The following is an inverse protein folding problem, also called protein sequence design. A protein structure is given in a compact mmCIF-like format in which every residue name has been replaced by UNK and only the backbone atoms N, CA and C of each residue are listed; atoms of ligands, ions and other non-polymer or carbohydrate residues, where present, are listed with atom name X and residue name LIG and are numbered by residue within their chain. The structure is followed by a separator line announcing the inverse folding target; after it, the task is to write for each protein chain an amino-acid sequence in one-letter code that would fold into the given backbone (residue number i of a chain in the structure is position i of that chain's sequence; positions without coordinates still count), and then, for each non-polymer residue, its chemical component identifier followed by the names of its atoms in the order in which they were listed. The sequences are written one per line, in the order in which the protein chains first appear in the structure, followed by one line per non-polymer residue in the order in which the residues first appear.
data_IF_801265186331
#
_entry.id   IF_801265186331
#
_cell.length_a   1.000
_cell.length_b   1.000
_cell.length_c   1.000
_cell.angle_alpha   90.00
_cell.angle_beta   90.00
_cell.angle_gamma   90.00
#
_symmetry.space_group_name_H-M   'P 1'
#
loop_
_entity.id
_entity.type
_entity.pdbx_description
1 polymer ?
#
# COMPACT_ATOMS: atom_id res chain seq x y z
N UNK A 1 10.17 3.28 45.47
CA UNK A 1 9.25 2.03 45.02
C UNK A 1 9.82 1.84 43.60
N UNK A 2 9.99 0.47 43.52
CA UNK A 2 10.57 -0.06 42.66
C UNK A 2 9.68 -0.31 41.30
N UNK A 3 10.51 -0.81 40.35
CA UNK A 3 9.31 -0.92 39.08
C UNK A 3 8.75 -2.19 38.84
N UNK A 4 9.61 -3.02 39.23
CA UNK A 4 8.81 -4.35 39.47
C UNK A 4 7.91 -4.53 40.57
N UNK A 5 8.38 -4.20 41.66
CA UNK A 5 6.90 -4.38 42.67
C UNK A 5 5.58 -3.46 42.50
N UNK A 6 5.92 -2.19 41.48
CA UNK A 6 4.85 -1.67 41.26
C UNK A 6 3.96 -2.36 39.91
N UNK A 7 4.57 -2.70 38.91
CA UNK A 7 4.27 -3.97 38.16
C UNK A 7 3.37 -4.78 38.92
N UNK A 8 4.28 -5.85 40.00
CA UNK A 8 3.39 -6.69 40.70
C UNK A 8 2.07 -6.59 41.60
N UNK A 9 2.40 -4.86 41.69
CA UNK A 9 0.96 -4.69 42.74
C UNK A 9 -0.38 -4.77 41.78
N UNK A 10 -0.55 -5.23 40.57
CA UNK A 10 -1.80 -5.71 39.84
C UNK A 10 -2.38 -4.32 39.47
N UNK A 11 -1.44 -3.28 39.38
CA UNK A 11 -2.28 -1.83 38.84
C UNK A 11 -2.29 -1.62 37.67
N UNK A 12 -1.67 -2.72 36.31
CA UNK A 12 -1.93 -2.75 35.01
C UNK A 12 -3.00 -3.33 34.96
N UNK A 13 -3.30 -4.41 35.59
CA UNK A 13 -5.02 -4.61 35.00
C UNK A 13 -5.83 -4.30 35.96
N UNK A 14 -5.98 -3.75 36.82
CA UNK A 14 -7.04 -2.88 37.47
C UNK A 14 -7.36 -1.85 37.03
N UNK A 15 -6.50 -1.09 36.33
CA UNK A 15 -6.29 0.08 35.33
C UNK A 15 -6.95 -0.59 33.36
N UNK A 16 -6.30 -1.24 33.01
CA UNK A 16 -6.73 -1.94 31.73
C UNK A 16 -8.60 -2.49 32.10
N UNK A 17 -8.71 -3.08 33.43
CA UNK A 17 -10.63 -3.56 33.48
C UNK A 17 -11.57 -2.18 33.80
N UNK A 18 -10.78 -1.12 34.08
CA UNK A 18 -11.48 -0.13 34.83
C UNK A 18 -11.97 0.20 36.37
N UNK A 19 -11.13 -0.38 36.79
CA UNK A 19 -11.08 -0.62 38.33
C UNK A 19 -10.54 -0.03 39.13
N UNK A 20 -9.38 0.38 38.80
CA UNK A 20 -8.50 1.36 39.32
C UNK A 20 -9.15 2.57 39.66
N UNK A 21 -8.91 3.54 40.67
CA UNK A 21 -9.20 4.84 41.35
C UNK A 21 -8.95 5.72 40.35
N UNK A 22 -9.75 7.03 40.63
CA UNK A 22 -9.05 7.92 39.85
C UNK A 22 -7.67 8.98 39.95
N UNK A 23 -7.14 8.42 41.48
CA UNK A 23 -5.56 9.21 42.18
C UNK A 23 -4.55 8.13 41.33
N UNK A 24 -5.27 6.65 41.62
CA UNK A 24 -4.67 5.53 40.88
C UNK A 24 -4.05 5.80 39.62
N UNK A 25 -5.21 5.92 38.62
CA UNK A 25 -4.97 6.41 37.21
C UNK A 25 -3.74 7.46 37.08
N UNK A 26 -4.38 8.50 37.39
CA UNK A 26 -3.50 9.86 37.34
C UNK A 26 -1.62 9.26 37.87
N UNK A 27 -1.77 8.12 38.70
CA UNK A 27 -0.18 8.23 39.35
C UNK A 27 0.35 7.15 38.36
N UNK A 28 -0.65 6.61 37.53
CA UNK A 28 -0.26 5.11 36.63
C UNK A 28 -0.03 5.90 35.34
N UNK A 29 -0.60 6.70 34.75
CA UNK A 29 -0.36 7.87 33.47
C UNK A 29 1.24 8.83 33.45
N UNK A 30 1.24 8.97 34.81
CA UNK A 30 2.52 9.70 35.62
C UNK A 30 3.70 8.94 35.49
N UNK A 31 3.53 7.51 35.85
CA UNK A 31 4.42 6.35 35.81
C UNK A 31 4.67 5.81 34.51
N UNK A 32 4.10 6.07 33.70
CA UNK A 32 3.82 5.78 32.50
C UNK A 32 4.85 7.01 31.36
N UNK A 33 5.19 8.23 32.27
CA UNK A 33 5.65 8.67 31.25
C UNK A 33 7.31 9.04 32.22
N UNK A 34 7.50 8.72 33.05
CA UNK A 34 8.76 8.27 33.58
C UNK A 34 9.86 6.87 33.20
N UNK A 35 8.90 5.59 32.92
CA UNK A 35 9.11 4.55 32.74
C UNK A 35 8.72 4.02 31.46
N UNK A 36 9.05 4.29 30.05
CA UNK A 36 8.15 3.72 28.99
C UNK A 36 8.65 2.41 28.96
N UNK A 37 9.02 1.61 29.40
CA UNK A 37 9.43 0.60 29.91
C UNK A 37 7.87 -0.51 29.90
N UNK A 38 6.93 0.37 30.76
CA UNK A 38 5.95 0.01 31.28
C UNK A 38 4.98 0.17 30.23
N UNK A 39 5.29 0.35 28.92
CA UNK A 39 4.27 -0.08 28.03
C UNK A 39 4.28 -1.49 27.34
N UNK A 40 5.32 -2.15 27.31
CA UNK A 40 5.61 -3.34 27.23
C UNK A 40 4.79 -3.96 28.02
N UNK A 41 4.64 -4.06 29.18
CA UNK A 41 4.10 -4.55 30.03
C UNK A 41 2.55 -4.47 30.05
N UNK A 42 2.34 -2.95 29.58
CA UNK A 42 0.84 -3.31 29.64
C UNK A 42 0.20 -3.85 28.28
N UNK A 43 0.76 -3.81 26.79
CA UNK A 43 0.69 -4.10 25.71
C UNK A 43 0.67 -5.81 25.85
N UNK A 44 1.77 -6.51 26.36
CA UNK A 44 1.06 -8.14 27.02
C UNK A 44 0.37 -8.27 27.89
N UNK A 45 -0.21 -7.37 28.74
CA UNK A 45 -1.33 -7.76 29.66
C UNK A 45 -2.34 -7.32 28.76
N UNK A 46 -2.80 -6.51 27.78
CA UNK A 46 -3.66 -6.23 27.18
C UNK A 46 -3.88 -7.53 26.02
N UNK A 47 -2.02 -8.05 25.60
CA UNK A 47 -2.66 -9.25 24.80
C UNK A 47 -3.47 -10.41 25.48
N UNK A 48 -2.87 -10.80 26.63
CA UNK A 48 -3.88 -11.66 27.76
C UNK A 48 -5.04 -11.48 27.63
N UNK A 49 -5.35 -10.08 28.56
CA UNK A 49 -6.84 -10.38 27.57
C UNK A 49 -8.10 -10.09 26.49
N UNK A 50 -7.34 -9.82 25.59
CA UNK A 50 -7.89 -10.39 24.29
C UNK A 50 -7.91 -11.78 24.29
N UNK A 51 -7.27 -12.58 24.27
CA UNK A 51 -7.30 -14.05 24.32
C UNK A 51 -8.32 -14.71 24.92
N UNK A 52 -8.14 -14.34 26.45
CA UNK A 52 -9.45 -14.71 27.40
C UNK A 52 -10.87 -14.16 26.76
N UNK A 53 -11.00 -13.14 26.50
CA UNK A 53 -12.17 -12.60 25.60
C UNK A 53 -12.51 -13.60 24.28
N UNK A 54 -11.27 -13.73 23.62
CA UNK A 54 -12.08 -14.51 22.13
C UNK A 54 -11.97 -16.04 22.51
N UNK A 55 -11.17 -16.59 23.82
CA UNK A 55 -11.62 -17.80 23.85
C UNK A 55 -13.21 -18.29 24.95
N UNK A 56 -13.08 -17.00 25.61
CA UNK A 56 -14.27 -17.31 26.28
C UNK A 56 -15.69 -15.78 25.58
N UNK A 57 -15.62 -15.66 24.49
CA UNK A 57 -16.39 -15.09 23.86
C UNK A 57 -17.65 -15.20 23.48
N UNK A 58 -18.99 -14.85 23.82
CA UNK A 58 -20.38 -14.86 23.40
C UNK A 58 -20.62 -14.39 21.74
N UNK A 59 -20.73 -15.30 21.27
CA UNK A 59 -21.40 -14.44 19.26
C UNK A 59 -22.32 -13.57 19.55
N UNK A 60 -22.45 -12.19 19.99
CA UNK A 60 -23.37 -11.38 19.86
C UNK A 60 -24.73 -11.49 18.64
N UNK A 61 -25.83 -11.45 19.27
CA UNK A 61 -26.92 -11.53 18.04
C UNK A 61 -26.90 -10.88 16.96
N UNK A 62 -27.26 -11.55 15.46
CA UNK A 62 -26.80 -10.45 14.39
C UNK A 62 -27.85 -9.30 14.24
N UNK A 63 -28.75 -8.80 14.88
CA UNK A 63 -29.71 -7.81 14.94
C UNK A 63 -28.49 -6.93 15.71
N UNK A 64 -27.95 -6.96 16.62
CA UNK A 64 -26.76 -6.20 17.01
C UNK A 64 -25.46 -5.10 15.63
N UNK A 65 -25.23 -6.12 15.05
CA UNK A 65 -24.59 -5.64 13.73
C UNK A 65 -25.15 -5.12 13.32
N UNK A 66 -26.51 -4.74 12.95
CA UNK A 66 -27.89 -4.53 11.81
C UNK A 66 -27.78 -2.52 12.62
N UNK A 67 -28.03 -2.72 14.00
CA UNK A 67 -28.06 -1.55 14.38
C UNK A 67 -26.72 -0.42 14.67
N UNK A 68 -25.69 -0.92 14.55
CA UNK A 68 -24.56 -0.55 14.15
C UNK A 68 -24.31 0.17 13.10
N UNK A 69 -24.37 -0.90 12.68
CA UNK A 69 -24.27 -0.40 10.55
C UNK A 69 -24.90 0.92 10.50
N UNK A 70 -26.45 1.03 10.79
CA UNK A 70 -27.12 2.18 10.56
C UNK A 70 -26.73 3.50 11.56
N UNK A 71 -25.97 3.46 12.63
CA UNK A 71 -25.50 4.33 13.12
C UNK A 71 -24.02 4.97 12.25
N UNK A 72 -23.46 4.58 12.15
CA UNK A 72 -22.10 4.71 11.24
C UNK A 72 -22.33 5.09 10.53
N UNK A 73 -21.90 6.85 10.17
CA UNK A 73 -22.19 7.37 8.44
C UNK A 73 -21.07 6.72 7.81
N UNK A 74 -20.93 5.79 7.16
CA UNK A 74 -20.33 5.34 5.64
C UNK A 74 -20.61 6.70 5.23
N UNK A 75 -19.57 6.54 4.65
CA UNK A 75 -19.19 8.11 3.87
C UNK A 75 -19.84 7.47 2.29
N UNK A 76 -21.09 7.38 2.03
CA UNK A 76 -21.53 7.40 0.41
C UNK A 76 -20.39 8.00 -0.40
N UNK A 77 -20.49 6.61 -1.58
CA UNK A 77 -19.22 7.37 -2.36
C UNK A 77 -20.68 8.70 -3.19
N UNK A 78 -20.27 9.73 -3.68
CA UNK A 78 -21.61 10.92 -3.89
C UNK A 78 -22.38 10.02 -4.97
N UNK A 79 -23.54 9.58 -4.94
CA UNK A 79 -24.36 9.18 -5.85
C UNK A 79 -24.86 10.45 -6.48
N UNK A 80 -24.53 10.73 -7.23
CA UNK A 80 -24.97 11.51 -8.40
C UNK A 80 -26.32 11.22 -8.84
N UNK A 81 -27.01 11.70 -7.54
CA UNK A 81 -28.83 12.23 -7.65
C UNK A 81 -28.87 13.34 -7.31
N UNK A 82 -28.96 14.44 -8.07
CA UNK A 82 -29.74 15.86 -7.89
C UNK A 82 -31.00 15.48 -7.63
N UNK A 83 -30.84 16.09 -5.84
CA UNK A 83 -32.38 16.10 -5.48
C UNK A 83 -31.97 17.35 -4.67
N UNK A 84 -33.00 18.14 -4.88
CA UNK A 84 -32.68 19.75 -3.57
C UNK A 84 -32.95 19.81 -2.41
N UNK A 85 -31.67 20.43 -1.56
CA UNK A 85 -32.49 21.59 -0.71
C UNK A 85 -32.64 20.81 0.91
N UNK A 86 -31.47 20.75 1.69
CA UNK A 86 -31.60 21.82 2.91
C UNK A 86 -30.42 22.93 3.47
N UNK A 87 -30.60 23.79 3.49
CA UNK A 87 -29.23 25.12 4.36
C UNK A 87 -29.31 24.31 5.94
N UNK A 88 -27.83 24.09 5.77
CA UNK A 88 -27.36 24.58 7.10
C UNK A 88 -25.80 24.90 6.96
N UNK A 89 -25.16 26.11 7.27
CA UNK A 89 -23.92 26.89 7.02
C UNK A 89 -22.95 25.96 8.02
N UNK A 90 -22.67 25.46 8.05
CA UNK A 90 -20.97 24.93 8.36
C UNK A 90 -19.95 25.25 7.46
N UNK A 91 -19.02 25.91 8.04
CA UNK A 91 -18.24 26.08 6.98
C UNK A 91 -17.08 25.26 7.28
N UNK A 92 -16.79 24.00 6.95
CA UNK A 92 -15.77 22.94 7.06
C UNK A 92 -14.80 23.72 5.77
N UNK A 93 -13.88 24.06 6.69
CA UNK A 93 -12.51 24.26 6.04
C UNK A 93 -12.26 22.61 5.13
N UNK A 94 -12.46 22.88 3.70
CA UNK A 94 -11.74 21.92 3.03
C UNK A 94 -10.75 21.80 2.82
N UNK A 95 -9.60 20.78 3.89
CA UNK A 95 -8.72 20.33 3.24
C UNK A 95 -8.36 19.69 1.55
N UNK A 96 -8.12 20.45 0.77
CA UNK A 96 -8.35 20.45 -0.73
C UNK A 96 -7.07 18.92 -0.55
N UNK A 97 -8.12 17.93 -0.88
CA UNK A 97 -6.88 16.32 -0.97
C UNK A 97 -7.02 16.90 -2.58
N UNK A 98 -5.94 17.01 -2.88
CA UNK A 98 -5.62 16.93 -4.46
C UNK A 98 -5.50 15.76 -4.55
N UNK A 99 -6.26 14.17 -4.41
CA UNK A 99 -6.44 13.09 -5.06
C UNK A 99 -5.44 13.56 -7.07
N UNK A 100 -4.81 13.29 -7.01
CA UNK A 100 -4.61 13.56 -8.14
C UNK A 100 -4.79 12.31 -8.63
N UNK A 101 -5.97 12.27 -9.83
CA UNK A 101 -6.81 10.84 -10.51
C UNK A 101 -5.56 10.53 -11.38
N UNK A 102 -4.98 9.36 -11.14
CA UNK A 102 -4.00 9.18 -12.48
C UNK A 102 -4.87 8.61 -13.57
N UNK A 103 -5.34 9.29 -14.77
CA UNK A 103 -6.38 8.87 -15.59
C UNK A 103 -6.20 7.14 -16.21
N UNK A 104 -7.11 6.50 -16.37
CA UNK A 104 -6.82 5.21 -16.90
C UNK A 104 -6.46 5.51 -17.87
N UNK A 105 -6.41 6.46 -18.65
CA UNK A 105 -5.29 6.37 -19.90
C UNK A 105 -4.04 6.52 -20.08
N UNK A 106 -3.26 6.62 -18.42
CA UNK A 106 -1.96 6.44 -18.67
C UNK A 106 -1.26 4.74 -18.58
N UNK A 107 -2.80 4.06 -18.31
CA UNK A 107 -2.37 2.82 -18.38
C UNK A 107 -2.73 2.40 -19.59
N UNK A 108 -3.59 2.77 -19.94
CA UNK A 108 -3.43 2.61 -21.57
C UNK A 108 -2.26 2.73 -22.95
N UNK A 109 -2.17 3.85 -22.22
CA UNK A 109 -0.34 4.79 -22.73
C UNK A 109 0.40 3.34 -22.58
N UNK A 110 0.76 3.19 -21.35
CA UNK A 110 2.05 2.19 -21.17
C UNK A 110 2.11 1.14 -21.60
N UNK A 111 0.63 0.37 -21.57
CA UNK A 111 0.50 -0.70 -22.31
C UNK A 111 0.77 -0.73 -23.79
N UNK A 112 0.45 0.35 -24.84
CA UNK A 112 0.85 0.69 -25.91
C UNK A 112 2.64 0.61 -26.57
N UNK A 113 3.03 1.29 -25.39
CA UNK A 113 4.12 1.59 -25.29
C UNK A 113 4.85 0.16 -25.19
N UNK A 114 4.54 -0.68 -24.48
CA UNK A 114 5.37 -2.25 -24.43
C UNK A 114 4.96 -2.94 -25.63
N UNK A 115 3.61 -2.75 -26.36
CA UNK A 115 3.60 -3.61 -28.04
C UNK A 115 4.37 -2.92 -28.44
N UNK A 116 4.36 -1.84 -28.78
CA UNK A 116 5.70 -0.95 -29.64
C UNK A 116 7.08 -1.48 -29.36
N UNK A 117 7.46 -1.56 -28.25
CA UNK A 117 8.81 -1.86 -27.93
C UNK A 117 9.08 -3.82 -28.38
N UNK A 118 8.10 -4.75 -28.14
CA UNK A 118 8.03 -5.97 -28.40
C UNK A 118 7.78 -5.88 -30.20
N UNK A 119 7.47 -5.06 -30.82
CA UNK A 119 7.42 -5.37 -32.12
C UNK A 119 8.57 -4.91 -32.79
N UNK A 120 9.45 -3.92 -32.22
CA UNK A 120 10.53 -3.49 -32.87
C UNK A 120 11.74 -4.50 -32.13
N UNK A 121 11.64 -5.03 -31.25
CA UNK A 121 12.42 -5.81 -30.77
C UNK A 121 12.42 -6.98 -32.11
N UNK A 122 11.16 -8.00 -32.11
CA UNK A 122 10.58 -8.86 -33.16
C UNK A 122 11.45 -8.39 -34.37
N UNK A 123 11.13 -6.97 -34.80
CA UNK A 123 11.44 -6.94 -36.07
C UNK A 123 13.30 -6.72 -36.83
N UNK A 124 13.64 -6.30 -35.68
CA UNK A 124 14.92 -6.30 -35.63
C UNK A 124 15.98 -7.72 -35.53
N UNK A 125 15.14 -8.40 -34.79
CA UNK A 125 15.75 -9.89 -34.66
C UNK A 125 15.23 -10.73 -36.26
N UNK A 126 14.29 -10.56 -36.69
CA UNK A 126 13.88 -10.35 -38.02
C UNK A 126 14.77 -10.47 -39.24
N UNK A 127 14.91 -8.71 -38.99
CA UNK A 127 15.79 -8.29 -40.19
C UNK A 127 17.77 -8.48 -39.35
N UNK A 128 17.37 -8.88 -38.54
CA UNK A 128 19.17 -9.59 -38.49
C UNK A 128 19.14 -10.62 -39.07
N UNK A 129 18.06 -11.87 -38.70
CA UNK A 129 18.08 -13.20 -39.44
C UNK A 129 18.35 -13.58 -40.53
N UNK A 130 17.63 -12.31 -41.83
CA UNK A 130 17.77 -11.80 -42.52
C UNK A 130 19.14 -11.27 -43.62
N UNK A 131 19.76 -10.42 -42.52
CA UNK A 131 21.17 -10.17 -42.69
C UNK A 131 21.80 -10.84 -42.89
N UNK A 132 22.11 -11.42 -42.12
CA UNK A 132 23.10 -12.70 -41.75
C UNK A 132 23.04 -13.97 -42.90
N UNK A 133 21.67 -14.24 -43.52
CA UNK A 133 21.46 -14.85 -44.78
C UNK A 133 22.33 -13.66 -46.27
N UNK A 134 22.08 -12.72 -45.86
CA UNK A 134 22.45 -12.19 -47.13
C UNK A 134 23.98 -12.22 -47.43
N UNK A 135 25.10 -11.70 -45.83
CA UNK A 135 26.02 -12.13 -45.64
C UNK A 135 27.02 -12.89 -46.23
N UNK A 136 26.50 -14.26 -46.21
CA UNK A 136 26.86 -15.46 -46.65
C UNK A 136 26.31 -15.51 -48.14
N UNK A 137 25.05 -15.14 -48.48
CA UNK A 137 25.44 -15.33 -49.78
C UNK A 137 25.70 -14.17 -50.28
N UNK A 138 26.28 -12.95 -50.07
CA UNK A 138 27.82 -11.34 -50.58
C UNK A 138 28.66 -12.83 -50.50
N UNK A 139 29.64 -13.00 -49.17
CA UNK A 139 30.61 -13.60 -49.19
C UNK A 139 30.88 -14.88 -50.23
N UNK A 140 30.06 -15.58 -50.25
CA UNK A 140 30.04 -16.65 -51.32
C UNK A 140 30.18 -15.80 -53.14
N UNK A 141 29.39 -14.83 -53.63
CA UNK A 141 29.78 -14.45 -54.58
C UNK A 141 31.20 -13.00 -54.45
N UNK A 142 31.40 -13.24 -53.99
CA UNK A 142 32.57 -12.08 -53.75
C UNK A 142 34.13 -12.58 -54.35
N UNK A 143 34.33 -14.11 -54.24
CA UNK A 143 35.33 -14.75 -54.56
C UNK A 143 35.47 -14.81 -56.17
N UNK A 144 35.06 -13.63 -56.93
CA UNK A 144 35.43 -13.76 -58.34
C UNK A 144 36.03 -12.66 -59.26
N UNK A 145 35.95 -11.49 -58.35
CA UNK A 145 36.69 -10.26 -58.91
C UNK A 145 37.23 -9.37 -57.96
N UNK A 146 38.69 -9.43 -58.12
CA UNK A 146 39.58 -8.35 -58.98
C UNK A 146 41.11 -8.94 -58.53
N UNK A 147 41.65 -9.06 -59.91
CA UNK A 147 42.20 -8.19 -60.44
C UNK A 147 42.78 -8.22 -61.72
N UNK A 148 42.03 -7.49 -62.50
CA UNK A 148 42.52 -6.68 -63.70
C UNK A 148 42.28 -5.10 -63.96
N UNK A 149 43.62 -4.70 -63.55
CA UNK A 149 44.97 -3.99 -63.93
C UNK A 149 45.84 -3.11 -63.59
N UNK A 150 47.21 -3.44 -63.82
CA UNK A 150 48.03 -2.94 -63.67
C UNK A 150 47.96 -1.36 -63.45
N UNK A 151 48.48 -0.04 -63.27
CA UNK A 151 48.97 0.95 -64.23
C UNK A 151 50.52 0.34 -64.23
N UNK A 152 50.70 0.83 -65.59
CA UNK A 152 52.26 0.71 -66.22
C UNK A 152 52.92 1.93 -66.07
N UNK A 153 54.13 1.58 -65.74
CA UNK A 153 55.30 2.60 -65.41
C UNK A 153 55.89 3.55 -66.75
N UNK A 154 55.70 4.58 -66.73
CA UNK A 154 56.47 5.57 -67.14
C UNK A 154 56.81 6.86 -66.79
#
# INVERSE_FOLDING_TARGET
MDLEDYIESGIIESYLLGLATRDEVVMFERMRNIYPQLNGEIATMEYKLQRLGEEGGIAPPAQVWNRIAERIQWEEPPTKTDTKQKQGHTYIIQAQKRTMTISIWWRCAFIALCVIIMALIASTFYFYQKYSQLEQHLLQIYPTSQPMSQPVVK
#
